data_IF_452934228992
#
_entry.id   IF_452934228992
#
_cell.length_a   1.000
_cell.length_b   1.000
_cell.length_c   1.000
_cell.angle_alpha   90.00
_cell.angle_beta   90.00
_cell.angle_gamma   90.00
#
_symmetry.space_group_name_H-M   'P 1'
#
loop_
_entity.id
_entity.type
_entity.pdbx_description
1 polymer ?
#
# COMPACT_ATOMS: atom_id res chain seq x y z
N UNK A 1 -52.95 12.18 -19.70
CA UNK A 1 -51.55 12.45 -19.88
C UNK A 1 -50.71 13.00 -18.70
N UNK A 2 -49.81 13.29 -18.64
CA UNK A 2 -48.46 13.30 -17.26
C UNK A 2 -49.13 11.97 -15.78
N UNK A 3 -47.62 11.48 -15.99
CA UNK A 3 -46.44 12.04 -15.27
C UNK A 3 -45.52 11.11 -15.86
N UNK A 4 -44.36 11.38 -16.39
CA UNK A 4 -43.15 11.14 -16.59
C UNK A 4 -42.07 11.94 -15.82
N UNK A 5 -41.97 10.87 -14.41
CA UNK A 5 -41.25 11.24 -13.33
C UNK A 5 -39.75 10.87 -14.44
N UNK A 6 -38.86 11.56 -14.74
CA UNK A 6 -37.70 11.66 -15.24
C UNK A 6 -36.90 10.85 -13.89
N UNK A 7 -37.05 9.65 -13.90
CA UNK A 7 -35.43 9.05 -13.19
C UNK A 7 -33.81 9.52 -13.27
N UNK A 8 -33.76 10.70 -12.87
CA UNK A 8 -31.99 10.92 -12.51
C UNK A 8 -31.48 9.43 -12.45
N UNK A 9 -30.29 9.06 -13.43
CA UNK A 9 -29.55 8.24 -13.29
C UNK A 9 -28.38 8.66 -11.60
N UNK A 10 -28.22 7.22 -11.21
CA UNK A 10 -26.97 8.04 -10.20
C UNK A 10 -25.73 8.35 -10.80
N UNK A 11 -25.17 9.04 -10.77
CA UNK A 11 -23.87 9.39 -11.35
C UNK A 11 -22.45 8.65 -10.75
N UNK A 12 -22.20 8.26 -11.38
CA UNK A 12 -21.03 6.87 -11.15
C UNK A 12 -20.24 7.68 -11.28
N UNK A 13 -19.72 8.07 -9.87
CA UNK A 13 -18.49 8.60 -9.49
C UNK A 13 -17.30 7.57 -10.01
N UNK A 14 -16.53 8.60 -10.54
CA UNK A 14 -15.15 7.38 -10.51
C UNK A 14 -14.74 6.90 -9.12
N UNK A 15 -14.85 5.56 -9.18
CA UNK A 15 -14.08 4.91 -8.11
C UNK A 15 -12.78 4.86 -8.19
N UNK A 16 -12.13 6.32 -7.62
CA UNK A 16 -10.84 6.79 -7.58
C UNK A 16 -9.99 6.39 -6.47
N UNK A 17 -9.72 5.12 -5.96
CA UNK A 17 -9.42 4.81 -4.90
C UNK A 17 -8.45 5.68 -4.00
N UNK A 18 -9.37 5.88 -2.94
CA UNK A 18 -8.61 6.91 -2.05
C UNK A 18 -7.26 7.28 -1.83
N UNK A 19 -6.75 8.14 -2.31
CA UNK A 19 -5.32 8.32 -1.83
C UNK A 19 -4.95 7.99 -0.12
N UNK A 20 -3.69 7.36 -0.12
CA UNK A 20 -3.16 7.17 0.58
C UNK A 20 -2.18 7.83 1.07
N UNK A 21 -2.02 9.30 2.44
CA UNK A 21 -1.77 9.48 3.03
C UNK A 21 -1.25 9.23 4.49
N UNK A 22 -0.09 10.06 4.87
CA UNK A 22 0.68 9.77 5.75
C UNK A 22 0.03 10.40 7.07
N UNK A 23 -0.36 9.37 8.26
CA UNK A 23 -1.10 10.28 9.53
C UNK A 23 0.67 11.53 9.82
N UNK A 24 1.17 10.96 10.16
CA UNK A 24 2.72 12.19 10.14
C UNK A 24 3.05 12.81 10.00
N UNK A 25 2.58 12.92 8.53
CA UNK A 25 2.33 14.75 7.90
C UNK A 25 1.17 15.81 7.96
N UNK A 26 0.07 14.58 7.96
CA UNK A 26 -1.28 15.47 8.54
C UNK A 26 -1.02 15.96 10.38
N UNK A 27 -0.38 15.13 11.19
CA UNK A 27 -0.05 15.76 12.49
C UNK A 27 1.38 16.66 12.30
N UNK A 28 2.09 16.57 11.77
CA UNK A 28 3.29 17.64 11.71
C UNK A 28 3.77 17.70 9.87
N UNK A 29 3.32 18.71 9.40
CA UNK A 29 3.47 19.18 7.95
C UNK A 29 4.88 19.45 7.82
N UNK A 30 6.17 19.97 8.83
CA UNK A 30 7.38 19.91 8.41
C UNK A 30 8.13 18.72 7.83
N UNK A 31 7.28 17.36 8.30
CA UNK A 31 8.03 15.82 8.63
C UNK A 31 7.36 15.58 6.49
N UNK A 32 7.04 16.43 6.10
CA UNK A 32 6.86 16.11 4.70
C UNK A 32 8.09 15.94 3.53
N UNK A 33 8.91 16.24 3.65
CA UNK A 33 9.88 15.89 3.44
C UNK A 33 10.82 14.56 3.14
N UNK A 34 10.69 14.64 4.89
CA UNK A 34 11.65 12.83 5.22
C UNK A 34 10.25 12.09 4.69
N UNK A 35 9.24 11.93 4.97
CA UNK A 35 8.25 11.03 4.13
C UNK A 35 8.24 11.07 2.50
N UNK A 36 8.29 12.12 1.47
CA UNK A 36 8.81 12.01 0.57
C UNK A 36 9.55 11.46 0.15
N UNK A 37 10.88 11.27 1.04
CA UNK A 37 12.05 10.26 0.64
C UNK A 37 11.82 8.97 0.95
N UNK A 38 10.79 8.57 2.04
CA UNK A 38 10.75 7.17 2.01
C UNK A 38 9.71 6.78 1.25
N UNK A 39 8.67 7.43 0.59
CA UNK A 39 7.75 7.35 -0.49
C UNK A 39 8.76 6.53 -2.02
N UNK A 40 9.86 7.64 -2.08
CA UNK A 40 10.38 7.53 -3.41
C UNK A 40 11.28 6.01 -3.49
N UNK A 41 11.46 5.69 -2.04
CA UNK A 41 12.17 4.36 -1.88
C UNK A 41 10.88 3.12 -1.76
N UNK A 42 9.64 3.56 -2.03
CA UNK A 42 8.68 2.24 -1.75
C UNK A 42 8.93 1.70 -3.00
N UNK A 43 9.35 2.14 -4.29
CA UNK A 43 9.09 1.37 -5.82
C UNK A 43 10.37 0.14 -5.65
N UNK A 44 11.17 0.35 -5.10
CA UNK A 44 12.36 -0.03 -4.58
C UNK A 44 12.25 -1.25 -4.40
N UNK A 45 11.35 -1.39 -3.10
CA UNK A 45 11.63 -2.29 -2.02
C UNK A 45 10.32 -3.37 -2.23
N UNK A 46 9.31 -2.84 -3.31
CA UNK A 46 8.53 -3.53 -3.75
C UNK A 46 8.77 -4.34 -4.87
N UNK A 47 10.20 -3.62 -5.90
CA UNK A 47 10.17 -4.91 -6.60
C UNK A 47 11.54 -6.00 -6.26
N UNK A 48 11.94 -5.38 -5.11
CA UNK A 48 12.90 -6.27 -4.40
C UNK A 48 11.82 -7.44 -3.44
N UNK A 49 10.74 -7.33 -3.08
CA UNK A 49 9.65 -8.44 -2.70
C UNK A 49 9.01 -9.37 -4.05
N UNK A 50 9.24 -8.19 -5.37
CA UNK A 50 8.65 -9.35 -6.47
C UNK A 50 9.87 -10.21 -6.75
N UNK A 51 11.10 -9.79 -7.08
CA UNK A 51 11.87 -10.60 -7.03
C UNK A 51 12.23 -11.54 -6.14
N UNK A 52 12.02 -11.41 -4.74
CA UNK A 52 11.56 -12.86 -3.65
C UNK A 52 10.86 -13.59 -4.24
N UNK A 53 9.40 -13.45 -4.59
CA UNK A 53 8.63 -14.17 -4.79
C UNK A 53 8.78 -14.54 -5.64
N UNK A 54 9.61 -14.22 -6.81
CA UNK A 54 9.46 -15.08 -8.32
C UNK A 54 10.52 -16.10 -7.62
N UNK A 55 11.35 -15.94 -7.17
CA UNK A 55 12.60 -17.01 -6.55
C UNK A 55 12.27 -18.06 -5.75
N UNK A 56 10.92 -17.68 -5.01
CA UNK A 56 10.58 -17.97 -3.79
C UNK A 56 11.47 -18.07 -2.33
N UNK A 57 12.06 -17.03 -2.41
CA UNK A 57 13.03 -16.89 -1.49
C UNK A 57 12.04 -15.96 -0.22
N UNK A 58 11.45 -17.09 0.48
CA UNK A 58 10.80 -16.80 1.46
C UNK A 58 11.82 -15.74 2.80
N UNK A 59 12.74 -16.16 2.83
CA UNK A 59 13.51 -15.54 4.26
C UNK A 59 13.88 -14.24 3.68
N UNK A 60 14.16 -13.45 2.15
CA UNK A 60 14.20 -12.49 1.78
C UNK A 60 13.50 -11.85 1.72
N UNK A 61 12.01 -12.38 1.50
CA UNK A 61 10.77 -11.56 1.81
C UNK A 61 10.40 -10.99 3.10
N UNK A 62 10.20 -11.92 3.83
CA UNK A 62 10.19 -11.87 5.18
C UNK A 62 10.86 -11.03 5.78
N UNK A 63 12.14 -10.69 5.22
CA UNK A 63 13.02 -9.62 5.73
C UNK A 63 12.52 -8.35 5.42
N UNK A 64 12.73 -8.32 3.72
CA UNK A 64 11.71 -7.39 3.20
C UNK A 64 10.13 -6.33 3.54
N UNK A 65 9.66 -7.62 4.20
CA UNK A 65 7.77 -7.20 4.73
C UNK A 65 8.21 -6.68 6.28
N UNK A 66 8.93 -7.04 7.12
CA UNK A 66 9.43 -6.76 8.27
C UNK A 66 9.97 -5.30 8.28
N UNK A 67 11.06 -5.31 7.24
CA UNK A 67 11.47 -3.81 7.25
C UNK A 67 10.23 -2.65 6.75
N UNK A 68 9.53 -3.11 5.41
CA UNK A 68 8.58 -2.58 5.26
C UNK A 68 7.54 -2.04 6.36
N UNK A 69 6.84 -3.02 7.31
CA UNK A 69 6.10 -2.87 8.51
C UNK A 69 6.90 -2.13 9.25
N UNK A 70 7.95 -2.10 10.09
CA UNK A 70 8.62 -1.42 10.57
C UNK A 70 8.74 0.25 10.38
N UNK A 71 9.24 0.61 8.91
CA UNK A 71 8.96 1.91 8.55
C UNK A 71 8.23 2.57 8.26
N UNK A 72 6.86 1.70 7.66
CA UNK A 72 5.91 2.38 7.05
C UNK A 72 4.96 2.52 8.07
N UNK A 73 4.99 2.08 9.51
CA UNK A 73 4.65 2.49 10.98
C UNK A 73 4.87 3.69 11.29
N UNK A 74 6.32 4.14 11.34
CA UNK A 74 7.03 5.03 11.71
C UNK A 74 6.70 6.26 10.40
N UNK A 75 6.65 5.87 9.06
CA UNK A 75 5.61 7.49 8.98
C UNK A 75 4.80 7.03 8.41
N UNK A 76 3.76 6.62 9.24
CA UNK A 76 1.98 7.18 9.42
C UNK A 76 1.56 6.70 8.15
N UNK A 77 1.80 5.27 7.49
CA UNK A 77 1.05 4.30 6.95
C UNK A 77 0.42 3.09 7.51
N UNK A 78 -0.59 3.19 8.34
CA UNK A 78 -1.20 1.75 8.98
C UNK A 78 -1.35 0.66 8.08
N UNK A 79 -2.04 1.55 6.92
CA UNK A 79 -2.42 0.74 5.84
C UNK A 79 -1.09 -0.16 5.27
N UNK A 80 -0.69 0.13 5.25
CA UNK A 80 0.91 -0.73 4.50
C UNK A 80 1.79 -1.44 5.78
N UNK A 81 1.47 -1.06 6.88
CA UNK A 81 2.02 -1.59 7.62
C UNK A 81 1.50 -3.24 8.16
N UNK A 82 -0.24 -3.06 8.52
CA UNK A 82 -0.69 -4.16 8.00
C UNK A 82 -0.52 -5.01 7.06
N UNK A 83 -0.63 -4.55 5.41
CA UNK A 83 -0.33 -5.68 4.44
C UNK A 83 1.09 -6.21 4.57
N UNK A 84 2.12 -5.41 4.93
CA UNK A 84 3.54 -5.90 5.11
C UNK A 84 3.77 -6.92 6.14
N UNK A 85 2.94 -7.18 7.64
CA UNK A 85 2.85 -8.22 8.60
C UNK A 85 1.74 -9.47 7.36
N UNK A 86 0.94 -8.99 7.00
CA UNK A 86 0.60 -10.59 6.29
C UNK A 86 1.07 -11.04 5.82
N UNK A 87 1.77 -10.26 4.63
CA UNK A 87 3.44 -10.37 3.77
C UNK A 87 4.00 -11.34 4.77
N UNK A 88 4.70 -10.93 5.32
CA UNK A 88 5.81 -11.23 6.52
C UNK A 88 5.48 -12.74 6.87
N UNK A 89 4.03 -13.11 7.52
CA UNK A 89 3.06 -14.35 8.02
C UNK A 89 3.21 -15.22 7.01
N UNK A 90 2.47 -14.85 5.36
CA UNK A 90 2.38 -15.49 4.75
C UNK A 90 3.43 -16.07 4.33
N UNK A 91 5.02 -15.21 4.15
CA UNK A 91 6.03 -15.85 3.71
C UNK A 91 6.78 -17.02 4.84
N UNK A 92 6.82 -16.40 6.33
CA UNK A 92 6.91 -17.63 7.45
C UNK A 92 6.18 -19.09 7.01
N UNK A 93 4.70 -19.16 6.92
CA UNK A 93 3.85 -20.10 5.96
C UNK A 93 5.04 -20.75 4.75
N UNK A 94 5.50 -20.25 3.86
CA UNK A 94 5.93 -20.47 2.72
C UNK A 94 4.50 -20.70 1.67
N UNK A 95 3.63 -19.61 2.05
CA UNK A 95 2.58 -19.77 1.19
C UNK A 95 2.32 -18.93 -0.23
N UNK A 96 3.28 -19.42 -1.29
CA UNK A 96 4.02 -18.74 -2.50
C UNK A 96 2.54 -17.42 -2.80
N UNK A 97 1.18 -18.47 -3.07
CA UNK A 97 0.22 -17.97 -3.74
C UNK A 97 -0.24 -16.72 -2.74
N UNK A 98 -0.12 -17.22 -1.55
CA UNK A 98 -0.56 -15.87 -0.59
C UNK A 98 0.40 -14.99 -0.50
N UNK A 99 1.29 -14.84 -1.14
CA UNK A 99 2.93 -14.17 -1.01
C UNK A 99 2.30 -13.04 -2.59
N UNK A 100 2.22 -13.44 -3.14
CA UNK A 100 1.38 -13.31 -4.68
C UNK A 100 0.75 -12.09 -4.52
N UNK A 101 -0.43 -12.39 -3.87
CA UNK A 101 -1.89 -11.58 -3.62
C UNK A 101 -1.49 -10.93 -2.70
N UNK A 102 -1.23 -10.95 -1.36
CA UNK A 102 -0.38 -9.95 -0.33
C UNK A 102 0.23 -8.72 -1.12
N UNK A 103 1.41 -9.23 -1.87
CA UNK A 103 2.65 -8.13 -2.59
C UNK A 103 1.68 -7.25 -3.56
N UNK A 104 0.64 -8.06 -4.24
CA UNK A 104 -0.47 -7.14 -5.30
C UNK A 104 -1.17 -6.13 -4.58
N UNK A 105 -1.38 -6.60 -2.98
CA UNK A 105 -1.84 -5.45 -2.34
C UNK A 105 -1.26 -4.65 -1.91
N UNK A 106 0.08 -4.84 -1.79
CA UNK A 106 1.10 -3.64 -1.24
C UNK A 106 1.40 -2.52 -2.32
N UNK A 107 1.39 -3.34 -3.78
CA UNK A 107 1.76 -2.71 -4.81
C UNK A 107 0.65 -1.49 -5.41
N UNK A 108 -0.58 -2.37 -5.24
CA UNK A 108 -1.91 -1.34 -5.62
C UNK A 108 -1.88 0.18 -4.14
N UNK A 109 -1.16 -0.43 -2.91
CA UNK A 109 -1.14 0.51 -1.79
C UNK A 109 0.05 1.47 -2.28
N UNK A 110 0.97 1.22 -2.60
CA UNK A 110 1.98 1.80 -2.92
C UNK A 110 1.65 3.06 -4.30
N UNK A 111 1.35 2.65 -5.02
CA UNK A 111 0.48 3.19 -6.06
C UNK A 111 -0.63 4.85 -5.70
N UNK A 112 -0.91 4.28 -4.62
CA UNK A 112 -1.95 5.34 -4.35
C UNK A 112 -1.26 6.35 -3.09
N UNK A 113 0.14 6.18 -3.12
CA UNK A 113 0.94 7.11 -1.76
C UNK A 113 0.79 8.22 -2.04
N UNK A 114 0.38 9.07 -1.88
CA UNK A 114 0.44 10.51 -1.58
C UNK A 114 1.47 11.34 -0.54
N UNK A 115 2.00 12.19 -1.09
CA UNK A 115 2.79 12.97 0.12
C UNK A 115 1.48 14.64 0.19
N UNK A 116 0.91 14.84 0.68
CA UNK A 116 0.57 16.45 0.91
C UNK A 116 0.92 17.32 1.42
N UNK A 117 1.48 18.44 1.00
CA UNK A 117 2.07 19.45 1.59
C UNK A 117 0.82 20.47 1.96
#
# INVERSE_FOLDING_TARGET
>A
MRHGARRCPPEIRPVNPEPLVSELVESDPDLADIVEEFVAGLGQRVRRMCTAVEKADYDDLRTAAHQLKGSAGGYGYPALTTVAAKLETEAARKSLEQCRATLAEIESLVRRVVVRR
#
